data_IF_342145698226
#
_entry.id   IF_342145698226
#
_cell.length_a   1.000
_cell.length_b   1.000
_cell.length_c   1.000
_cell.angle_alpha   90.00
_cell.angle_beta   90.00
_cell.angle_gamma   90.00
#
_symmetry.space_group_name_H-M   'P 1'
#
loop_
_entity.id
_entity.type
_entity.pdbx_description
1 polymer ?
#
# COMPACT_ATOMS: atom_id res chain seq x y z
N UNK A 1 -5.11 22.96 11.11
CA UNK A 1 -3.64 23.92 10.35
C UNK A 1 -2.83 24.08 11.08
N UNK A 2 -2.03 23.58 9.69
CA UNK A 2 -0.54 23.33 10.22
C UNK A 2 0.07 24.23 11.29
N UNK A 3 0.96 23.98 12.38
CA UNK A 3 1.15 25.11 13.05
C UNK A 3 2.28 25.97 12.31
N UNK A 4 1.56 27.00 12.01
CA UNK A 4 2.74 27.98 11.53
C UNK A 4 3.47 28.76 12.20
N UNK A 5 5.12 28.35 12.05
CA UNK A 5 6.31 29.39 12.59
C UNK A 5 5.75 30.02 13.15
N UNK A 6 5.64 31.00 14.27
CA UNK A 6 4.87 32.53 14.55
C UNK A 6 6.19 32.97 13.60
N UNK A 7 5.72 34.37 12.94
CA UNK A 7 6.61 35.12 12.44
C UNK A 7 7.90 35.77 13.45
N UNK A 8 9.58 35.33 13.41
CA UNK A 8 10.50 35.64 14.52
C UNK A 8 10.71 34.13 15.30
N UNK A 9 10.14 33.37 15.09
CA UNK A 9 10.77 32.11 15.57
C UNK A 9 11.91 31.45 14.62
N UNK A 10 13.13 31.16 15.71
CA UNK A 10 14.05 30.17 14.98
C UNK A 10 13.69 28.83 14.56
N UNK A 11 13.43 28.67 13.35
CA UNK A 11 13.48 27.27 12.55
C UNK A 11 14.55 26.47 13.02
N UNK A 12 14.10 25.59 14.16
CA UNK A 12 15.57 24.34 14.39
C UNK A 12 16.05 23.17 13.47
N UNK A 13 16.84 23.07 12.47
CA UNK A 13 17.08 21.97 12.18
C UNK A 13 16.61 20.83 12.15
N UNK A 14 16.41 20.49 13.79
CA UNK A 14 14.97 19.47 14.35
C UNK A 14 14.02 19.59 13.48
N UNK A 15 13.04 20.67 13.74
CA UNK A 15 11.74 20.76 13.54
C UNK A 15 11.61 20.60 11.91
N UNK A 16 12.66 20.95 10.95
CA UNK A 16 12.66 20.60 9.43
C UNK A 16 13.18 19.23 8.87
N UNK A 17 14.13 18.71 9.87
CA UNK A 17 14.30 17.05 9.56
C UNK A 17 13.02 16.25 10.09
N UNK A 18 12.60 16.43 11.16
CA UNK A 18 11.65 15.71 11.93
C UNK A 18 10.30 15.98 10.87
N UNK A 19 9.90 17.03 9.81
CA UNK A 19 8.90 16.59 9.16
C UNK A 19 9.37 16.51 7.73
N UNK A 20 10.77 16.09 7.19
CA UNK A 20 11.30 15.76 5.97
C UNK A 20 10.59 14.20 5.50
N UNK A 21 10.22 13.79 4.53
CA UNK A 21 9.62 12.13 4.26
C UNK A 21 11.16 11.71 3.92
N UNK A 22 10.70 10.37 4.69
CA UNK A 22 11.68 9.67 4.72
C UNK A 22 11.14 8.21 4.29
N UNK A 23 11.97 7.44 2.95
CA UNK A 23 11.36 6.10 2.62
C UNK A 23 11.79 5.34 3.61
N UNK A 24 11.06 4.59 4.01
CA UNK A 24 10.65 3.61 5.15
C UNK A 24 11.06 1.94 4.43
N UNK A 25 10.90 1.62 3.60
CA UNK A 25 11.03 0.93 2.38
C UNK A 25 10.09 0.86 1.29
N UNK A 26 10.72 0.20 0.33
CA UNK A 26 10.49 0.20 -1.35
C UNK A 26 10.79 -1.56 -1.80
N UNK A 27 9.79 -2.42 -1.38
CA UNK A 27 9.79 -3.52 -2.24
C UNK A 27 9.20 -4.02 -3.37
N UNK A 28 9.53 -4.41 -4.39
CA UNK A 28 9.08 -4.56 -5.84
C UNK A 28 9.57 -6.15 -6.07
N UNK A 29 8.25 -6.33 -7.07
CA UNK A 29 8.28 -7.85 -7.78
C UNK A 29 8.98 -7.43 -9.16
N UNK A 30 9.29 -7.78 -10.04
CA UNK A 30 9.94 -8.20 -11.39
C UNK A 30 9.16 -9.03 -12.81
N UNK A 31 8.30 -9.94 -11.65
CA UNK A 31 7.71 -11.20 -12.43
C UNK A 31 6.15 -11.36 -11.59
N UNK A 32 5.59 -11.55 -12.76
CA UNK A 32 4.18 -11.50 -12.31
C UNK A 32 3.95 -13.01 -11.52
N UNK A 33 2.60 -12.86 -10.59
CA UNK A 33 1.97 -13.34 -9.83
C UNK A 33 1.43 -14.99 -10.52
N UNK A 34 1.53 -16.30 -9.88
CA UNK A 34 0.32 -16.88 -10.62
C UNK A 34 -1.15 -16.66 -10.11
N UNK A 35 -2.00 -16.93 -11.08
CA UNK A 35 -3.35 -16.27 -11.43
C UNK A 35 -4.16 -17.16 -10.44
N UNK A 36 -5.13 -16.70 -9.41
CA UNK A 36 -5.87 -17.54 -8.59
C UNK A 36 -7.56 -17.15 -8.97
N UNK A 37 -7.87 -18.00 -8.25
CA UNK A 37 -9.82 -17.95 -8.48
C UNK A 37 -10.04 -17.55 -6.61
N UNK A 38 -9.15 -17.56 -6.00
CA UNK A 38 -9.87 -17.23 -4.73
C UNK A 38 -10.19 -15.39 -4.27
N UNK A 39 -11.20 -15.92 -3.46
CA UNK A 39 -11.73 -14.65 -2.87
C UNK A 39 -11.18 -14.03 -1.72
N UNK A 40 -10.17 -15.34 -1.12
CA UNK A 40 -9.07 -14.71 0.00
C UNK A 40 -7.77 -14.24 -0.33
N UNK A 41 -7.79 -13.01 0.59
CA UNK A 41 -6.37 -12.42 0.41
C UNK A 41 -5.31 -13.40 -0.22
N UNK A 42 -4.39 -12.79 -1.05
CA UNK A 42 -3.49 -13.84 -1.81
C UNK A 42 -2.34 -12.94 -1.96
N UNK A 43 -1.01 -13.37 -1.28
CA UNK A 43 0.55 -12.50 -1.09
C UNK A 43 1.25 -12.40 -2.51
N UNK A 44 1.20 -11.08 -2.52
CA UNK A 44 2.06 -11.03 -3.97
C UNK A 44 3.77 -10.39 -3.27
N UNK A 45 3.74 -9.25 -2.82
CA UNK A 45 4.93 -8.69 -2.39
C UNK A 45 4.96 -8.53 -0.35
N UNK A 46 6.02 -8.88 -0.48
CA UNK A 46 5.83 -9.17 1.32
C UNK A 46 7.25 -8.55 1.33
N UNK A 47 7.55 -7.21 2.65
CA UNK A 47 8.48 -6.38 2.57
C UNK A 47 9.34 -6.94 3.50
N UNK A 48 10.50 -6.65 3.33
CA UNK A 48 11.05 -6.63 4.81
C UNK A 48 10.81 -5.98 5.84
N UNK A 49 11.28 -6.69 7.39
CA UNK A 49 10.55 -6.15 8.65
C UNK A 49 10.60 -4.31 8.58
N UNK A 50 9.73 -3.58 8.94
CA UNK A 50 9.80 -2.06 8.67
C UNK A 50 9.43 -1.52 10.15
N UNK A 51 10.01 -0.52 10.77
CA UNK A 51 9.42 -0.25 12.10
C UNK A 51 8.95 1.03 12.04
N UNK A 52 7.46 1.33 12.19
CA UNK A 52 6.43 2.24 12.00
C UNK A 52 6.73 2.78 13.45
N UNK A 53 7.07 3.92 13.80
CA UNK A 53 7.62 5.12 14.96
C UNK A 53 6.03 5.36 15.64
N UNK A 54 6.27 5.49 16.47
CA UNK A 54 5.30 5.98 17.54
C UNK A 54 5.19 7.53 17.22
N UNK A 55 3.90 8.18 17.08
CA UNK A 55 3.71 9.55 17.00
C UNK A 55 3.91 10.29 15.62
N UNK A 56 3.90 9.09 14.69
CA UNK A 56 4.83 9.37 12.96
C UNK A 56 3.26 8.69 11.97
N UNK A 57 3.20 9.45 11.33
CA UNK A 57 2.46 9.34 9.71
C UNK A 57 3.28 8.74 8.41
N UNK A 58 2.38 7.79 8.48
CA UNK A 58 3.40 6.47 6.92
C UNK A 58 2.31 7.14 5.98
N UNK A 59 2.68 7.06 4.48
CA UNK A 59 1.89 6.78 3.23
C UNK A 59 2.39 5.78 3.03
N UNK A 60 1.42 4.71 2.57
CA UNK A 60 1.74 3.55 2.49
C UNK A 60 1.16 3.62 0.98
N UNK A 61 1.74 3.30 -0.08
CA UNK A 61 1.47 3.36 -1.72
C UNK A 61 1.92 1.55 -2.15
N UNK A 62 1.00 0.97 -2.83
CA UNK A 62 0.42 0.65 -3.85
C UNK A 62 0.49 -0.10 -5.07
N UNK A 63 1.69 -0.08 -6.42
CA UNK A 63 1.14 -0.19 -7.62
C UNK A 63 1.41 -1.41 -8.32
N UNK A 64 1.00 -1.51 -9.29
CA UNK A 64 1.03 -2.74 -10.30
C UNK A 64 0.15 -2.54 -11.20
N UNK A 65 0.15 -3.88 -11.98
CA UNK A 65 -1.01 -4.31 -13.22
C UNK A 65 -1.43 -5.24 -12.17
N UNK A 66 -3.19 -5.71 -12.56
CA UNK A 66 -3.78 -6.72 -12.69
C UNK A 66 -4.07 -7.08 -13.90
N UNK A 67 -3.86 -8.37 -13.84
CA UNK A 67 -4.08 -9.31 -14.79
C UNK A 67 -5.37 -9.91 -14.47
N UNK A 68 -6.26 -10.21 -16.04
CA UNK A 68 -7.55 -11.14 -15.61
C UNK A 68 -7.17 -11.60 -17.08
N UNK A 69 -7.44 -13.40 -16.50
CA UNK A 69 -8.03 -14.37 -17.95
C UNK A 69 -8.85 -14.28 -18.35
N UNK A 70 -10.36 -13.66 -17.88
CA UNK A 70 -11.01 -13.67 -18.72
C UNK A 70 -12.30 -12.08 -18.62
N UNK A 71 -12.80 -11.64 -19.58
CA UNK A 71 -13.26 -10.58 -19.55
C UNK A 71 -14.51 -10.33 -17.91
N UNK A 72 -14.50 -9.18 -17.72
CA UNK A 72 -15.37 -8.92 -16.48
C UNK A 72 -14.78 -9.15 -15.22
N UNK A 73 -13.99 -10.07 -14.87
CA UNK A 73 -13.83 -10.30 -13.47
C UNK A 73 -13.30 -8.90 -12.92
N UNK A 74 -13.22 -9.26 -11.81
CA UNK A 74 -12.78 -8.09 -10.66
C UNK A 74 -11.55 -8.14 -9.39
N UNK A 75 -11.34 -7.60 -9.38
CA UNK A 75 -10.46 -7.83 -7.89
C UNK A 75 -10.30 -6.57 -7.18
N UNK A 76 -9.58 -6.60 -6.10
CA UNK A 76 -8.96 -5.71 -5.85
C UNK A 76 -7.78 -6.44 -5.04
N UNK A 77 -6.95 -5.09 -4.34
CA UNK A 77 -5.54 -5.26 -3.66
C UNK A 77 -5.25 -4.82 -2.64
N UNK A 78 -4.73 -5.05 -1.46
CA UNK A 78 -4.83 -4.63 -0.08
C UNK A 78 -3.24 -4.67 0.69
N UNK A 79 -3.02 -3.33 1.03
CA UNK A 79 -1.38 -4.05 1.86
C UNK A 79 -2.13 -4.31 3.39
N UNK A 80 -1.69 -5.56 3.86
CA UNK A 80 -1.93 -5.94 5.28
C UNK A 80 -0.54 -5.76 6.03
N UNK A 81 -0.79 -5.40 7.54
CA UNK A 81 0.15 -6.04 8.46
C UNK A 81 0.17 -6.97 8.84
N UNK A 82 1.57 -7.44 8.58
CA UNK A 82 2.37 -8.98 9.45
C UNK A 82 1.64 -11.02 8.67
N UNK A 83 0.39 -10.55 7.65
CA UNK A 83 0.39 -11.85 6.75
C UNK A 83 -0.26 -10.91 5.95
N UNK A 84 -0.92 -11.50 4.98
CA UNK A 84 -1.90 -11.83 3.84
C UNK A 84 -3.52 -11.24 4.45
N UNK A 85 -3.33 -11.79 5.36
CA UNK A 85 -4.88 -11.85 6.85
C UNK A 85 -4.70 -11.19 7.75
N UNK A 86 -3.59 -9.99 7.93
CA UNK A 86 -3.49 -9.21 8.75
C UNK A 86 -4.40 -7.72 8.57
N UNK A 87 -3.88 -7.17 9.96
CA UNK A 87 -4.84 -5.61 9.93
C UNK A 87 -4.33 -4.97 8.24
N UNK A 88 -5.48 -4.83 7.70
CA UNK A 88 -5.66 -4.11 6.40
C UNK A 88 -5.21 -2.54 6.72
N UNK A 89 -4.04 -2.08 6.28
CA UNK A 89 -3.57 -0.87 6.09
C UNK A 89 -3.67 0.34 4.70
N UNK A 90 -4.19 -0.59 3.74
CA UNK A 90 -4.41 0.03 2.45
C UNK A 90 -5.57 -0.90 1.93
N UNK A 91 -6.37 -0.52 1.59
CA UNK A 91 -7.80 -1.07 0.73
C UNK A 91 -8.19 -0.72 -0.63
N UNK A 92 -8.07 -0.67 -1.77
CA UNK A 92 -8.10 -0.54 -3.20
C UNK A 92 -9.87 -0.41 -3.25
N UNK A 93 -10.36 0.53 -3.96
CA UNK A 93 -11.88 0.13 -4.94
C UNK A 93 -11.57 -1.05 -5.80
N UNK A 94 -12.89 -1.94 -5.77
CA UNK A 94 -12.51 -3.03 -7.00
C UNK A 94 -12.30 -1.92 -8.46
N UNK A 95 -10.84 -3.02 -8.52
CA UNK A 95 -10.17 -2.73 -9.76
C UNK A 95 -10.89 -3.40 -11.32
N UNK A 96 -12.01 -3.32 -12.40
CA UNK A 96 -12.21 -3.82 -13.31
C UNK A 96 -11.35 -4.25 -14.02
N UNK A 97 -11.24 -5.84 -14.05
CA UNK A 97 -10.48 -6.53 -15.46
C UNK A 97 -11.06 -5.92 -16.50
N UNK A 98 -10.46 -5.93 -17.86
CA UNK A 98 -10.53 -5.74 -18.73
C UNK A 98 -11.56 -5.68 -19.45
N UNK A 99 -12.59 -4.85 -20.48
CA UNK A 99 -13.58 -5.06 -21.01
C UNK A 99 -13.67 -5.97 -22.22
N UNK A 100 -14.40 -6.95 -22.40
CA UNK A 100 -14.08 -7.97 -23.74
C UNK A 100 -13.57 -8.46 -24.05
N UNK A 101 -12.09 -8.75 -23.31
CA UNK A 101 -11.10 -9.94 -23.46
C UNK A 101 -9.96 -10.10 -22.44
N UNK A 102 -9.45 -10.98 -22.30
CA UNK A 102 -8.72 -11.05 -21.00
C UNK A 102 -7.39 -9.86 -21.15
N UNK A 103 -6.72 -9.55 -20.01
CA UNK A 103 -5.58 -8.52 -20.11
C UNK A 103 -5.43 -8.03 -18.77
N UNK A 104 -4.92 -6.71 -19.13
CA UNK A 104 -4.09 -6.21 -17.94
C UNK A 104 -4.65 -4.69 -17.62
N UNK A 105 -4.80 -4.41 -16.37
CA UNK A 105 -5.15 -2.73 -15.56
C UNK A 105 -4.39 -2.50 -14.81
N UNK A 106 -3.90 -1.21 -15.00
CA UNK A 106 -2.71 -0.32 -14.34
C UNK A 106 -3.64 -0.32 -13.04
N UNK A 107 -2.76 -0.12 -11.70
CA UNK A 107 -3.52 0.53 -10.45
C UNK A 107 -2.35 1.52 -9.55
N UNK A 108 -3.00 2.40 -9.03
CA UNK A 108 -1.91 2.91 -8.21
C UNK A 108 -3.05 3.41 -6.71
N UNK A 109 -2.65 2.79 -5.54
CA UNK A 109 -3.24 3.13 -4.29
C UNK A 109 -2.59 3.59 -3.46
N UNK A 110 -2.83 4.50 -3.02
CA UNK A 110 -2.08 4.98 -1.25
C UNK A 110 -3.25 5.57 -0.20
N UNK A 111 -2.81 5.26 0.79
CA UNK A 111 -3.57 5.57 2.31
C UNK A 111 -2.32 5.72 3.15
N UNK A 112 -2.49 6.90 4.39
CA UNK A 112 -2.08 7.71 4.92
C UNK A 112 -2.60 7.12 6.08
N UNK A 113 -1.69 6.18 7.27
CA UNK A 113 -1.98 5.83 8.13
C UNK A 113 -0.78 6.57 9.35
N UNK A 114 -1.20 6.50 10.77
CA UNK A 114 -1.09 7.12 12.00
C UNK A 114 -0.60 6.07 13.14
N UNK A 115 0.80 5.83 13.51
CA UNK A 115 1.08 5.50 14.70
C UNK A 115 0.80 5.99 16.21
N UNK A 116 -0.56 5.99 16.53
CA UNK A 116 -0.67 6.73 17.70
C UNK A 116 -0.84 5.79 18.87
N UNK A 117 -0.13 4.41 18.99
CA UNK A 117 -0.34 3.43 20.17
C UNK A 117 0.83 4.00 21.34
N UNK A 118 1.46 4.38 21.13
CA UNK A 118 2.59 5.03 22.55
C UNK A 118 3.75 4.20 22.20
N UNK A 119 3.68 3.31 21.08
CA UNK A 119 5.22 2.90 20.84
C UNK A 119 5.61 2.13 19.37
N UNK A 120 6.48 1.77 19.02
CA UNK A 120 6.75 1.33 17.88
C UNK A 120 6.62 0.21 17.42
N UNK A 121 6.01 -0.21 16.26
CA UNK A 121 5.44 -1.06 15.88
C UNK A 121 6.09 -1.88 14.77
N UNK A 122 6.92 -2.91 15.08
CA UNK A 122 7.86 -3.77 13.93
C UNK A 122 7.34 -4.83 13.39
N UNK A 123 6.82 -4.87 12.47
CA UNK A 123 6.54 -5.96 11.54
C UNK A 123 6.50 -6.11 9.76
N UNK A 124 6.11 -6.82 8.98
CA UNK A 124 6.48 -6.32 7.22
C UNK A 124 5.08 -6.13 7.20
N UNK A 125 4.97 -5.62 5.91
CA UNK A 125 3.80 -5.64 5.18
C UNK A 125 3.68 -6.29 3.75
N UNK A 126 2.33 -6.91 3.63
CA UNK A 126 1.95 -7.56 3.20
C UNK A 126 1.14 -7.05 1.84
N UNK A 127 1.60 -6.61 0.43
CA UNK A 127 0.77 -6.37 -0.66
C UNK A 127 0.36 -8.18 -1.27
N UNK A 128 -1.26 -7.41 -0.99
CA UNK A 128 -1.97 -8.67 -1.52
C UNK A 128 -3.02 -7.98 -2.72
N UNK A 129 -3.82 -9.27 -3.09
CA UNK A 129 -4.86 -9.69 -4.25
C UNK A 129 -5.76 -10.50 -3.75
N UNK A 130 -6.84 -10.22 -4.31
CA UNK A 130 -8.19 -11.29 -4.20
C UNK A 130 -9.26 -10.90 -5.36
N UNK A 131 -9.75 -11.85 -5.49
CA UNK A 131 -10.91 -12.24 -6.66
C UNK A 131 -11.69 -11.40 -5.54
N UNK A 132 -13.07 -10.74 -6.61
CA UNK A 132 -14.13 -10.00 -5.74
C UNK A 132 -15.35 -10.52 -6.45
N UNK A 133 -15.11 -10.50 -8.11
CA UNK A 133 -16.52 -10.88 -8.61
C UNK A 133 -15.52 -12.08 -9.63
N UNK A 134 -16.13 -13.02 -9.54
CA UNK A 134 -15.29 -14.12 -10.41
C UNK A 134 -16.30 -13.90 -11.48
N UNK A 135 -15.98 -14.47 -13.13
CA UNK A 135 -16.28 -14.06 -13.95
C UNK A 135 -16.20 -16.16 -14.67
N UNK A 136 -17.02 -17.04 -14.32
CA UNK A 136 -16.53 -18.42 -14.76
C UNK A 136 -15.34 -18.53 -13.77
N UNK A 137 -14.88 -19.69 -14.76
CA UNK A 137 -13.31 -20.45 -14.15
C UNK A 137 -12.24 -19.21 -14.31
N UNK A 138 -12.27 -17.77 -14.53
CA UNK A 138 -11.03 -16.94 -14.77
C UNK A 138 -9.93 -16.92 -13.28
N UNK A 139 -8.68 -16.43 -13.81
CA UNK A 139 -7.99 -16.00 -12.94
C UNK A 139 -7.82 -14.66 -13.00
N UNK A 140 -7.35 -14.06 -12.08
CA UNK A 140 -6.88 -12.88 -11.12
C UNK A 140 -5.33 -12.89 -10.94
N UNK A 141 -4.50 -11.69 -11.09
CA UNK A 141 -3.18 -11.97 -10.47
C UNK A 141 -2.53 -10.60 -10.73
N UNK A 142 -1.48 -10.13 -10.44
CA UNK A 142 -0.40 -9.41 -10.45
C UNK A 142 0.47 -9.51 -11.34
N UNK A 143 0.29 -8.27 -12.41
CA UNK A 143 1.46 -8.32 -13.16
C UNK A 143 2.00 -7.31 -13.12
N UNK A 144 3.46 -8.09 -13.08
CA UNK A 144 4.85 -7.41 -13.49
C UNK A 144 5.75 -8.05 -14.03
N UNK A 145 6.70 -6.95 -14.58
CA UNK A 145 7.58 -7.00 -15.52
C UNK A 145 9.50 -6.26 -15.03
N UNK A 146 10.57 -6.54 -15.16
CA UNK A 146 11.77 -5.68 -15.37
C UNK A 146 11.68 -4.06 -15.44
N UNK A 147 10.99 -4.07 -16.46
CA UNK A 147 10.20 -2.57 -16.85
C UNK A 147 9.06 -1.88 -16.45
N UNK A 148 7.81 -2.79 -15.78
CA UNK A 148 6.91 -2.47 -15.09
C UNK A 148 6.79 -2.96 -13.58
N UNK A 149 7.45 -2.86 -12.52
CA UNK A 149 7.61 -3.25 -11.11
C UNK A 149 6.01 -2.93 -10.80
N UNK A 150 5.52 -4.48 -9.79
CA UNK A 150 4.95 -4.19 -9.14
C UNK A 150 5.86 -3.80 -7.55
N UNK A 151 5.26 -3.27 -6.83
CA UNK A 151 5.59 -2.74 -5.80
C UNK A 151 4.80 -1.85 -4.23
N UNK A 152 5.43 -1.97 -3.21
CA UNK A 152 4.62 -1.71 -1.94
C UNK A 152 6.30 -0.56 -1.67
N UNK A 153 5.69 0.56 -1.09
CA UNK A 153 6.26 1.74 -0.99
C UNK A 153 5.79 2.00 0.46
N UNK A 154 6.77 2.36 1.37
CA UNK A 154 6.23 3.16 2.77
C UNK A 154 7.03 4.32 2.87
N UNK A 155 7.01 5.55 3.41
CA UNK A 155 7.31 6.68 3.45
C UNK A 155 6.92 7.34 4.66
N UNK A 156 7.91 7.92 5.79
CA UNK A 156 7.40 8.49 6.65
C UNK A 156 7.34 9.90 6.49
N UNK A 157 6.10 10.57 6.29
CA UNK A 157 5.80 11.61 5.93
C UNK A 157 5.58 12.78 7.20
N UNK A 158 5.93 12.61 8.59
CA UNK A 158 6.14 13.08 9.24
C UNK A 158 5.51 13.37 10.85
N UNK A 159 5.09 14.43 11.71
CA UNK A 159 4.31 14.33 12.72
C UNK A 159 2.89 13.94 12.56
N UNK A 160 2.18 12.56 13.71
CA UNK A 160 0.85 11.99 13.04
C UNK A 160 0.26 12.89 13.55
N UNK A 161 0.17 13.96 14.14
CA UNK A 161 -0.42 15.30 14.79
C UNK A 161 -0.85 16.21 13.29
N UNK A 162 0.01 16.13 12.45
CA UNK A 162 -0.13 17.36 11.10
C UNK A 162 -1.43 16.30 9.58
N UNK A 163 -1.47 14.97 10.61
CA UNK A 163 -2.56 14.56 10.03
C UNK A 163 -3.88 13.65 10.56
N UNK A 164 -4.79 14.71 11.29
CA UNK A 164 -5.72 14.52 12.32
C UNK A 164 -7.15 13.60 11.30
N UNK A 165 -7.13 13.11 9.58
CA UNK A 165 -8.07 12.38 9.23
C UNK A 165 -7.35 11.05 8.76
N UNK A 166 -5.75 10.74 9.19
CA UNK A 166 -5.52 9.71 8.82
C UNK A 166 -5.69 8.21 9.78
N UNK A 167 -5.81 7.69 8.87
CA UNK A 167 -6.57 5.99 9.26
C UNK A 167 -5.19 5.30 10.98
N UNK A 168 -5.89 5.07 11.97
CA UNK A 168 -5.20 4.84 12.89
C UNK A 168 -4.99 3.33 13.05
N UNK A 169 -3.19 2.94 12.74
CA UNK A 169 -2.69 1.68 12.96
C UNK A 169 -3.21 0.53 14.22
#
# INVERSE_FOLDING_TARGET
VPDLVPAGARVRVGDINNRAPVLVVYEAITSSTAGTTSTGAQPAITTDPVTLRTGRAFRICYRGGMTSTTSGQQGTVLVARGSAGGSTLLNSQRIPGPTGQAGTVGFYFENIVVNQTGVDITTVLVGTYQMVYPQGSGTIGIFASSTTPAYVEVVDIGPAGDYPSATPL
#
